data_IF_264417027144
#
_entry.id   IF_264417027144
#
_cell.length_a   1.000
_cell.length_b   1.000
_cell.length_c   1.000
_cell.angle_alpha   90.00
_cell.angle_beta   90.00
_cell.angle_gamma   90.00
#
_symmetry.space_group_name_H-M   'P 1'
#
loop_
_entity.id
_entity.type
_entity.pdbx_description
1 polymer ?
#
# COMPACT_ATOMS: atom_id res chain seq x y z
N UNK A 1 16.92 1.99 -6.71
CA UNK A 1 14.82 1.84 -6.96
C UNK A 1 14.23 3.25 -6.26
N UNK A 2 13.00 3.07 -6.37
CA UNK A 2 12.34 4.23 -5.35
C UNK A 2 11.47 3.06 -4.47
N UNK A 3 11.00 3.89 -3.40
CA UNK A 3 10.65 3.07 -1.98
C UNK A 3 10.02 4.36 -1.74
N UNK A 4 8.62 3.74 -1.39
CA UNK A 4 7.45 4.83 -0.65
C UNK A 4 7.19 4.11 0.85
N UNK A 5 7.09 4.43 1.95
CA UNK A 5 6.76 3.88 3.09
C UNK A 5 5.82 5.06 3.62
N UNK A 6 4.96 4.22 4.04
CA UNK A 6 3.52 5.24 4.89
C UNK A 6 3.72 4.38 6.33
N UNK A 7 4.17 5.46 7.57
CA UNK A 7 4.08 4.81 8.98
C UNK A 7 3.10 4.75 9.03
N UNK A 8 1.55 3.93 9.90
CA UNK A 8 0.28 4.35 10.44
C UNK A 8 0.26 5.29 11.80
N UNK A 9 1.20 5.43 11.95
CA UNK A 9 1.49 6.64 13.22
C UNK A 9 2.71 7.34 12.96
N UNK A 10 2.88 8.69 13.76
CA UNK A 10 3.74 9.89 14.00
C UNK A 10 4.76 9.69 14.75
N UNK A 11 4.71 8.71 16.21
CA UNK A 11 5.83 8.22 16.92
C UNK A 11 6.39 7.04 16.28
N UNK A 12 8.06 7.06 16.37
CA UNK A 12 9.03 6.10 16.04
C UNK A 12 9.24 4.65 16.84
N UNK A 13 8.09 4.15 17.22
CA UNK A 13 7.94 3.08 18.38
C UNK A 13 8.09 2.10 17.04
N UNK A 14 7.60 0.68 18.29
CA UNK A 14 8.57 -0.84 17.84
C UNK A 14 8.18 -0.93 16.16
N UNK A 15 6.85 -0.79 15.71
CA UNK A 15 6.85 -0.86 13.97
C UNK A 15 7.75 -0.07 13.56
N UNK A 16 7.65 0.94 13.34
CA UNK A 16 8.77 2.33 13.03
C UNK A 16 10.65 1.27 13.07
N UNK A 17 10.87 0.95 14.56
CA UNK A 17 11.99 -0.29 14.47
C UNK A 17 12.18 -0.97 13.52
N UNK A 18 11.28 -1.89 13.49
CA UNK A 18 10.98 -2.89 12.00
C UNK A 18 11.20 -2.24 10.41
N UNK A 19 10.41 -1.82 10.65
CA UNK A 19 10.42 -0.80 8.84
C UNK A 19 12.19 -0.54 8.63
N UNK A 20 12.56 0.44 9.97
CA UNK A 20 14.08 0.52 9.44
C UNK A 20 14.70 -0.53 9.30
N UNK A 21 14.96 -1.73 10.29
CA UNK A 21 15.78 -3.02 10.11
C UNK A 21 15.04 -3.58 9.06
N UNK A 22 14.08 -3.30 8.25
CA UNK A 22 13.84 -4.35 7.18
C UNK A 22 14.83 -3.38 5.59
N UNK A 23 14.32 -2.20 6.21
CA UNK A 23 15.51 -1.29 4.90
C UNK A 23 16.61 -1.42 4.98
N UNK A 24 17.33 -1.52 6.13
CA UNK A 24 18.68 -1.93 6.29
C UNK A 24 19.12 -3.25 5.38
N UNK A 25 18.54 -3.83 5.41
CA UNK A 25 18.59 -5.27 4.08
C UNK A 25 18.12 -5.23 3.24
N UNK A 26 16.83 -3.64 2.83
CA UNK A 26 16.00 -4.19 1.31
C UNK A 26 16.60 -2.83 0.61
N UNK A 27 16.78 -1.92 1.28
CA UNK A 27 17.13 -0.38 0.50
C UNK A 27 19.30 -0.65 -0.02
N UNK A 28 19.88 -0.20 -1.35
CA UNK A 28 20.88 0.33 -1.35
C UNK A 28 21.10 2.05 -1.56
N UNK A 29 22.52 2.51 -1.44
CA UNK A 29 22.47 3.39 -1.38
C UNK A 29 22.03 4.37 -1.90
N UNK A 30 21.97 3.86 -3.20
CA UNK A 30 21.34 4.66 -4.96
C UNK A 30 19.80 4.85 -4.12
N UNK A 31 19.03 4.47 -3.36
CA UNK A 31 17.79 4.33 -3.33
C UNK A 31 17.29 5.29 -2.97
N UNK A 32 15.85 5.41 -3.47
CA UNK A 32 15.11 6.84 -2.87
C UNK A 32 14.23 6.36 -1.88
N UNK A 33 14.20 6.91 -0.78
CA UNK A 33 13.03 6.30 0.22
C UNK A 33 12.46 7.62 0.25
N UNK A 34 11.23 6.88 -0.02
CA UNK A 34 9.90 8.47 0.55
C UNK A 34 9.08 8.27 1.78
N UNK A 35 9.10 8.46 2.60
CA UNK A 35 8.65 7.98 4.34
C UNK A 35 7.79 9.46 4.54
N UNK A 36 6.29 9.14 4.62
CA UNK A 36 5.42 9.72 5.44
C UNK A 36 4.75 9.00 6.46
N UNK A 37 4.38 9.98 7.47
CA UNK A 37 4.37 9.71 9.28
C UNK A 37 2.55 10.49 9.24
N UNK A 38 1.61 8.91 9.09
CA UNK A 38 0.47 9.89 10.01
C UNK A 38 0.01 9.59 10.92
N UNK A 39 -0.34 11.07 11.55
CA UNK A 39 -1.39 11.74 10.59
C UNK A 39 -1.21 12.81 9.88
N UNK A 40 0.41 13.43 10.76
CA UNK A 40 1.03 14.40 10.28
C UNK A 40 1.07 14.50 8.58
N UNK A 41 1.34 13.73 7.70
CA UNK A 41 1.38 13.91 6.62
C UNK A 41 -0.03 13.37 5.78
N UNK A 42 -0.75 12.98 6.58
CA UNK A 42 -2.49 12.25 5.84
C UNK A 42 -2.91 13.61 5.72
N UNK A 43 -4.38 12.94 5.44
CA UNK A 43 -5.45 14.10 5.11
C UNK A 43 -6.47 14.16 6.21
N UNK A 44 -7.07 14.94 6.04
CA UNK A 44 -8.41 14.77 7.76
C UNK A 44 -8.94 13.69 7.31
N UNK A 45 -10.30 13.22 8.36
CA UNK A 45 -10.99 11.85 7.69
C UNK A 45 -11.57 12.37 6.55
N UNK A 46 -12.36 10.64 6.32
CA UNK A 46 -12.77 10.71 4.92
C UNK A 46 -14.39 10.80 5.48
N UNK A 47 -15.29 11.84 4.66
CA UNK A 47 -16.40 12.24 5.42
C UNK A 47 -17.55 11.27 4.47
N UNK A 48 -17.20 10.48 3.12
CA UNK A 48 -17.35 10.25 2.29
C UNK A 48 -18.27 10.79 1.16
N UNK A 49 -18.14 12.09 0.63
CA UNK A 49 -18.62 12.58 0.43
C UNK A 49 -18.86 12.85 -1.48
N UNK A 50 -17.91 11.23 -1.36
CA UNK A 50 -17.94 10.86 -3.24
C UNK A 50 -17.19 11.54 -4.33
N UNK A 51 -16.95 12.53 -3.53
CA UNK A 51 -16.16 14.01 -4.78
C UNK A 51 -15.43 13.01 -5.27
N UNK A 52 -14.22 12.13 -5.25
CA UNK A 52 -13.49 11.76 -5.80
C UNK A 52 -14.11 10.88 -7.10
N UNK A 53 -14.99 10.29 -6.61
CA UNK A 53 -15.37 9.34 -7.80
C UNK A 53 -16.07 10.24 -8.86
N UNK A 54 -16.97 11.70 -8.15
CA UNK A 54 -18.25 12.02 -9.15
C UNK A 54 -17.31 13.13 -10.28
N UNK A 55 -16.41 14.38 -9.60
CA UNK A 55 -15.71 14.97 -9.74
C UNK A 55 -14.39 14.98 -10.30
N UNK A 56 -13.39 14.30 -9.73
CA UNK A 56 -12.27 13.60 -9.61
C UNK A 56 -11.39 13.84 -8.52
N UNK A 57 -10.33 12.92 -8.31
CA UNK A 57 -9.56 13.02 -7.10
C UNK A 57 -9.27 14.51 -6.55
N UNK A 58 -8.40 14.88 -7.97
CA UNK A 58 -8.35 16.55 -7.32
C UNK A 58 -9.11 17.53 -6.76
N UNK A 59 -10.44 17.33 -6.20
CA UNK A 59 -11.35 17.82 -5.70
C UNK A 59 -11.86 17.06 -4.53
N UNK A 60 -10.75 16.07 -3.79
CA UNK A 60 -10.78 15.56 -2.74
C UNK A 60 -11.18 16.38 -1.52
N UNK A 61 -11.91 16.89 -0.66
CA UNK A 61 -11.20 17.60 0.57
C UNK A 61 -9.83 17.85 1.07
N UNK A 62 -9.61 16.40 0.94
CA UNK A 62 -7.32 15.86 1.45
C UNK A 62 -6.78 16.03 0.21
N UNK A 63 -7.21 16.42 -1.06
CA UNK A 63 -6.52 15.86 -1.91
C UNK A 63 -5.07 16.61 -1.92
N UNK A 64 -4.89 17.65 -1.40
CA UNK A 64 -3.51 18.32 -0.88
C UNK A 64 -2.57 17.31 -0.23
N UNK A 65 -2.70 16.58 1.05
CA UNK A 65 -2.04 15.43 1.18
C UNK A 65 -2.23 13.97 0.71
N UNK A 66 -3.61 13.99 0.33
CA UNK A 66 -3.72 12.49 -0.85
C UNK A 66 -2.89 12.07 -1.54
N UNK A 67 -3.07 13.44 -2.52
CA UNK A 67 -2.21 13.81 -4.16
C UNK A 67 -0.70 13.34 -3.71
N UNK A 68 -0.23 13.80 -3.10
CA UNK A 68 1.50 13.75 -2.87
C UNK A 68 1.89 12.04 -2.51
N UNK A 69 0.90 11.22 -1.57
CA UNK A 69 1.33 10.06 -1.07
C UNK A 69 1.06 9.39 -2.19
N UNK A 70 0.14 9.20 -2.77
CA UNK A 70 -0.28 8.48 -4.02
C UNK A 70 0.44 8.81 -5.14
N UNK A 71 1.04 9.82 -5.53
CA UNK A 71 2.22 9.77 -6.67
C UNK A 71 3.14 9.28 -5.87
N UNK A 72 3.75 9.30 -4.83
CA UNK A 72 4.68 8.65 -4.30
C UNK A 72 4.78 7.08 -4.37
N UNK A 73 3.77 6.52 -4.06
CA UNK A 73 3.30 5.05 -4.33
C UNK A 73 3.50 5.01 -5.98
N UNK A 74 2.53 5.40 -7.08
CA UNK A 74 3.02 5.49 -8.27
C UNK A 74 3.75 5.33 -9.19
N UNK A 75 4.87 5.90 -8.57
CA UNK A 75 6.33 6.62 -8.98
C UNK A 75 7.31 4.92 -8.16
N UNK A 76 6.65 4.80 -7.24
CA UNK A 76 7.76 3.66 -6.61
C UNK A 76 7.65 2.18 -7.28
N UNK A 77 9.10 0.99 -7.11
CA UNK A 77 8.87 -0.22 -7.49
C UNK A 77 8.18 -0.64 -6.27
N UNK A 78 8.57 -0.32 -4.70
CA UNK A 78 8.26 -1.16 -3.65
C UNK A 78 7.50 -0.04 -2.87
N UNK A 79 6.38 -0.45 -2.40
CA UNK A 79 5.46 0.35 -1.31
C UNK A 79 5.69 -0.75 -0.29
N UNK A 80 5.72 -0.16 1.25
CA UNK A 80 5.80 -0.63 2.37
C UNK A 80 4.84 0.63 2.97
N UNK A 81 3.67 -0.70 3.75
CA UNK A 81 2.83 -0.13 4.69
C UNK A 81 3.10 -0.31 6.10
N UNK A 82 3.41 0.37 7.38
CA UNK A 82 3.18 -0.24 8.31
C UNK A 82 2.46 0.65 9.59
N UNK A 83 1.60 -0.76 10.27
CA UNK A 83 0.93 0.03 11.53
C UNK A 83 1.29 -0.95 12.39
N UNK A 84 0.85 -0.09 13.90
CA UNK A 84 0.70 -0.87 14.61
C UNK A 84 -0.19 -1.77 14.99
N UNK A 85 -0.34 -2.74 15.69
CA UNK A 85 -1.54 -3.67 16.23
C UNK A 85 -2.47 -2.93 16.87
N UNK A 86 -3.78 -2.07 16.86
CA UNK A 86 -4.32 -1.68 17.21
C UNK A 86 -5.90 -2.65 17.71
N UNK A 87 -6.31 -2.48 18.73
CA UNK A 87 -7.67 -3.65 18.44
C UNK A 87 -7.54 -4.39 17.67
N UNK A 88 -6.72 -5.19 16.91
CA UNK A 88 -6.53 -6.30 16.13
C UNK A 88 -7.08 -6.03 14.61
N UNK A 89 -6.50 -4.66 14.65
CA UNK A 89 -6.43 -3.68 12.67
C UNK A 89 -5.43 -2.95 13.18
N UNK A 90 -5.61 -2.25 11.78
CA UNK A 90 -4.38 -1.51 11.88
C UNK A 90 -5.11 0.31 12.06
N UNK A 91 -4.39 0.91 12.63
CA UNK A 91 -4.53 2.23 13.02
C UNK A 91 -5.36 2.99 11.99
N UNK A 92 -6.30 4.06 12.75
CA UNK A 92 -7.52 4.80 12.39
C UNK A 92 -7.03 5.47 11.90
N UNK A 93 -5.50 6.22 11.33
CA UNK A 93 -5.19 7.10 10.84
C UNK A 93 -4.68 6.31 9.05
N UNK A 94 -4.13 4.85 9.44
CA UNK A 94 -3.92 3.96 8.20
C UNK A 94 -5.30 3.86 7.49
N UNK A 95 -6.01 3.58 7.69
CA UNK A 95 -7.44 2.90 7.81
C UNK A 95 -7.92 4.27 7.29
N UNK A 96 -7.98 5.66 7.54
CA UNK A 96 -8.56 6.83 7.26
C UNK A 96 -7.63 7.17 5.99
N UNK A 97 -6.58 7.16 5.65
CA UNK A 97 -6.32 7.16 4.20
C UNK A 97 -6.27 6.17 3.06
N UNK A 98 -6.51 4.61 3.29
CA UNK A 98 -6.89 4.15 3.03
C UNK A 98 -8.11 4.16 2.11
N UNK A 99 -9.54 4.90 2.56
CA UNK A 99 -10.57 5.28 2.35
C UNK A 99 -10.45 6.13 1.42
N UNK A 100 -9.29 7.47 1.67
CA UNK A 100 -9.29 8.21 0.72
C UNK A 100 -8.32 7.67 -0.64
N UNK A 101 -8.15 6.28 -0.91
CA UNK A 101 -7.50 5.59 -1.92
C UNK A 101 -8.44 4.82 -2.94
N UNK A 102 -10.20 4.92 -2.10
CA UNK A 102 -10.63 3.80 -3.16
C UNK A 102 -11.11 4.31 -4.51
N UNK A 103 -10.59 5.37 -4.89
CA UNK A 103 -10.89 5.61 -6.64
C UNK A 103 -9.78 4.69 -7.00
N UNK A 104 -8.45 4.51 -6.88
CA UNK A 104 -7.81 3.62 -7.23
C UNK A 104 -7.34 2.57 -6.86
N UNK A 105 -8.84 1.78 -6.81
CA UNK A 105 -8.89 0.35 -7.00
C UNK A 105 -9.21 -0.18 -7.86
N UNK A 106 -9.25 -1.15 -8.44
CA UNK A 106 -8.65 -2.08 -9.61
C UNK A 106 -10.43 -1.77 -10.69
N UNK A 107 -11.23 -1.43 -10.13
CA UNK A 107 -13.00 -1.67 -10.08
C UNK A 107 -12.96 0.00 -10.72
N UNK A 108 -12.67 0.74 -10.59
CA UNK A 108 -12.49 2.30 -10.89
C UNK A 108 -11.38 2.88 -11.44
N UNK A 109 -10.48 3.93 -11.05
CA UNK A 109 -9.17 4.29 -11.85
C UNK A 109 -7.99 3.76 -11.30
N UNK A 110 -7.48 2.25 -11.62
CA UNK A 110 -6.26 2.06 -10.89
C UNK A 110 -4.89 2.63 -11.92
N UNK A 111 -4.18 2.68 -11.58
CA UNK A 111 -2.88 3.26 -12.35
C UNK A 111 -1.78 2.25 -12.53
N UNK A 112 -1.45 2.24 -13.97
CA UNK A 112 -0.52 0.82 -14.65
C UNK A 112 0.40 0.48 -13.57
N UNK A 113 1.10 1.70 -13.32
CA UNK A 113 2.09 1.05 -12.50
C UNK A 113 1.95 0.26 -11.56
N UNK A 114 0.99 0.47 -10.89
CA UNK A 114 0.69 -0.47 -9.69
C UNK A 114 0.72 -2.38 -10.07
N UNK A 115 -0.02 -2.64 -11.23
CA UNK A 115 0.78 -3.96 -11.71
C UNK A 115 1.65 -4.40 -11.87
N UNK A 116 2.80 -3.69 -11.70
CA UNK A 116 3.99 -4.02 -11.51
C UNK A 116 5.07 -3.98 -10.21
N UNK A 117 4.18 -3.39 -9.07
CA UNK A 117 5.01 -3.21 -8.05
C UNK A 117 5.39 -4.36 -7.34
N UNK A 118 5.91 -3.94 -6.08
CA UNK A 118 5.90 -5.07 -4.70
C UNK A 118 5.45 -4.02 -3.40
N UNK A 119 4.50 -4.72 -3.30
CA UNK A 119 4.04 -4.44 -1.58
C UNK A 119 4.46 -5.11 -0.40
N UNK A 120 4.84 -4.04 0.75
CA UNK A 120 5.46 -5.27 2.51
C UNK A 120 4.16 -4.64 3.29
N UNK A 121 3.32 -4.87 3.92
CA UNK A 121 2.54 -4.92 4.91
C UNK A 121 3.11 -5.36 6.28
N UNK A 122 4.10 -4.11 7.35
CA UNK A 122 4.38 -4.19 8.55
C UNK A 122 3.56 -4.64 9.78
N UNK A 123 3.72 -5.27 10.81
CA UNK A 123 2.66 -4.72 12.02
C UNK A 123 3.39 -5.61 12.90
N UNK A 124 3.45 -4.91 14.43
CA UNK A 124 3.83 -5.16 15.90
C UNK A 124 2.64 -5.20 16.50
N UNK A 125 2.95 -5.82 17.70
CA UNK A 125 2.19 -6.00 18.60
C UNK A 125 3.03 -6.50 19.74
N UNK A 126 2.63 -5.97 21.43
CA UNK A 126 3.01 -6.05 22.43
C UNK A 126 3.00 -8.12 22.91
N UNK A 127 1.41 -9.03 22.45
CA UNK A 127 1.39 -9.94 22.37
C UNK A 127 0.29 -10.48 21.21
N UNK A 128 -0.60 -9.74 21.29
CA UNK A 128 -1.50 -10.44 20.52
C UNK A 128 -1.21 -10.42 19.13
N UNK A 129 -1.48 -11.56 18.36
CA UNK A 129 -0.75 -11.78 16.56
C UNK A 129 -1.66 -10.86 15.89
N UNK A 130 -0.53 -9.92 15.22
CA UNK A 130 -0.66 -8.84 14.37
C UNK A 130 -1.08 -9.02 12.72
N UNK A 131 -1.71 -10.33 12.79
CA UNK A 131 -1.76 -10.63 11.32
C UNK A 131 -3.18 -10.42 10.27
N UNK A 132 -4.21 -9.79 11.46
CA UNK A 132 -4.73 -9.59 10.42
C UNK A 132 -4.59 -7.94 10.30
N UNK A 133 -3.89 -7.36 11.13
CA UNK A 133 -3.76 -5.89 10.40
C UNK A 133 -2.67 -5.96 9.21
N UNK A 134 -1.42 -6.87 9.13
CA UNK A 134 -0.87 -7.12 7.34
C UNK A 134 -1.82 -7.20 6.95
N UNK A 135 -2.94 -8.23 6.86
CA UNK A 135 -4.31 -9.20 5.84
C UNK A 135 -4.84 -7.61 5.35
N UNK A 136 -5.12 -7.02 6.36
CA UNK A 136 -5.85 -5.94 5.68
C UNK A 136 -5.13 -4.94 5.03
N UNK A 137 -4.16 -4.49 5.12
CA UNK A 137 -3.42 -3.45 4.47
C UNK A 137 -2.72 -4.26 3.23
N UNK A 138 -2.66 -5.24 3.23
CA UNK A 138 -2.41 -6.13 1.77
C UNK A 138 -3.61 -6.29 0.72
N UNK A 139 -4.69 -6.64 1.82
CA UNK A 139 -6.03 -6.30 0.61
C UNK A 139 -5.97 -4.73 0.16
N UNK A 140 -6.14 -3.88 0.53
CA UNK A 140 -6.25 -2.76 0.25
C UNK A 140 -5.00 -2.66 -1.33
N UNK A 141 -3.53 -2.73 -0.44
CA UNK A 141 -2.83 -2.74 -2.17
C UNK A 141 -3.21 -3.85 -3.19
N UNK A 142 -3.59 -5.27 -2.94
CA UNK A 142 -3.88 -6.06 -3.84
C UNK A 142 -5.37 -5.29 -4.85
N UNK A 143 -6.48 -4.76 -4.22
CA UNK A 143 -7.50 -3.90 -4.64
C UNK A 143 -6.82 -2.48 -5.74
N UNK A 144 -5.23 -1.98 -5.13
CA UNK A 144 -5.29 -1.27 -6.37
C UNK A 144 -4.04 -1.85 -7.27
N UNK A 145 -4.41 -3.10 -7.67
CA UNK A 145 -3.71 -3.80 -8.56
C UNK A 145 -2.34 -3.97 -8.18
N UNK A 146 -1.72 -3.80 -6.95
CA UNK A 146 -0.62 -4.48 -6.56
C UNK A 146 -0.20 -5.93 -6.67
N UNK A 147 0.50 -6.62 -7.77
CA UNK A 147 0.27 -8.31 -7.81
C UNK A 147 1.12 -9.14 -6.49
N UNK A 148 1.89 -8.91 -6.08
CA UNK A 148 2.51 -9.73 -4.87
C UNK A 148 2.54 -8.77 -3.83
N UNK A 149 2.10 -8.45 -2.42
CA UNK A 149 2.17 -8.11 -1.28
C UNK A 149 2.66 -9.58 -0.20
N UNK A 150 3.61 -8.70 0.36
CA UNK A 150 4.49 -10.00 1.60
C UNK A 150 3.94 -9.29 3.12
N UNK A 151 3.86 -9.96 3.70
CA UNK A 151 3.27 -9.38 4.99
C UNK A 151 4.61 -9.88 5.82
N UNK A 152 5.26 -8.96 7.12
CA UNK A 152 5.95 -9.04 8.12
C UNK A 152 5.16 -9.17 9.50
N UNK A 153 5.19 -9.67 10.37
CA UNK A 153 4.19 -9.83 11.83
C UNK A 153 5.93 -10.14 12.83
N UNK A 154 6.02 -8.94 13.93
CA UNK A 154 6.68 -9.62 15.01
C UNK A 154 5.85 -9.40 16.70
N UNK A 155 5.41 -10.22 17.07
CA UNK A 155 4.99 -10.21 18.62
C UNK A 155 6.45 -9.51 19.16
N UNK A 156 6.34 -8.05 19.71
CA UNK A 156 7.28 -7.96 20.22
C UNK A 156 7.83 -8.57 21.93
N UNK A 157 6.28 -8.80 22.75
CA UNK A 157 6.73 -8.84 24.02
C UNK A 157 7.40 -7.48 25.15
N UNK A 158 7.27 -6.34 24.39
CA UNK A 158 7.28 -5.36 24.69
C UNK A 158 6.39 -3.91 24.37
N UNK A 159 6.21 -3.01 25.13
CA UNK A 159 5.36 -1.48 24.79
C UNK A 159 6.42 -0.50 24.38
N UNK A 160 7.74 -0.66 24.76
CA UNK A 160 8.50 0.38 24.07
C UNK A 160 10.03 0.21 23.45
N UNK A 161 10.37 0.37 22.60
CA UNK A 161 11.74 0.19 21.84
C UNK A 161 12.82 -0.84 23.10
N UNK A 162 12.84 0.17 24.22
CA UNK A 162 14.49 0.27 25.03
C UNK A 162 13.79 -1.17 25.77
N UNK A 163 12.46 -2.26 25.92
CA UNK A 163 12.31 -3.04 26.65
C UNK A 163 12.21 -3.98 25.76
N UNK A 164 12.76 -4.34 24.06
CA UNK A 164 12.74 -5.25 23.66
C UNK A 164 13.74 -6.49 23.98
N UNK A 165 14.04 -7.29 24.26
CA UNK A 165 14.86 -8.08 24.10
C UNK A 165 15.89 -8.76 23.49
N UNK A 166 17.11 -9.12 23.56
CA UNK A 166 18.14 -9.21 22.97
C UNK A 166 17.66 -10.40 21.74
N UNK A 167 16.72 -11.48 22.34
CA UNK A 167 16.76 -12.66 21.64
C UNK A 167 15.59 -12.07 20.32
N UNK A 168 14.38 -10.83 20.83
CA UNK A 168 13.28 -10.52 19.87
C UNK A 168 14.08 -9.39 18.62
N UNK A 169 15.18 -8.91 19.50
CA UNK A 169 15.96 -8.12 18.42
C UNK A 169 16.61 -9.11 17.61
N UNK A 170 17.42 -10.35 17.66
CA UNK A 170 17.99 -11.47 16.48
C UNK A 170 16.85 -11.84 15.94
N UNK A 171 15.55 -12.28 16.64
CA UNK A 171 14.79 -12.99 15.71
C UNK A 171 14.17 -12.04 14.50
N UNK A 172 14.18 -10.63 15.04
CA UNK A 172 13.91 -9.06 14.05
C UNK A 172 14.57 -9.62 12.94
N UNK A 173 16.12 -8.83 12.98
CA UNK A 173 17.16 -9.27 11.87
C UNK A 173 17.25 -10.03 10.90
N UNK A 174 17.18 -11.44 11.50
CA UNK A 174 17.00 -12.76 10.63
C UNK A 174 15.57 -12.76 9.82
N UNK A 175 14.85 -12.22 10.41
CA UNK A 175 13.33 -12.10 9.60
C UNK A 175 13.57 -10.89 8.56
N UNK A 176 13.78 -9.87 9.18
CA UNK A 176 14.06 -8.46 8.13
C UNK A 176 14.93 -8.84 6.86
N UNK A 177 15.95 -9.81 7.09
CA UNK A 177 17.00 -10.16 5.97
C UNK A 177 16.17 -10.98 5.01
N UNK A 178 15.69 -11.88 5.85
CA UNK A 178 14.56 -13.05 4.90
C UNK A 178 13.98 -12.13 3.76
N UNK A 179 12.89 -11.44 4.64
CA UNK A 179 12.21 -10.61 3.67
C UNK A 179 12.38 -9.79 2.97
N UNK A 180 13.11 -8.85 3.14
CA UNK A 180 14.00 -7.90 2.07
C UNK A 180 14.75 -8.44 1.04
N UNK A 181 15.32 -9.85 0.60
CA UNK A 181 16.26 -10.77 -0.06
C UNK A 181 14.48 -11.15 -1.20
N UNK A 182 13.34 -11.27 -0.21
CA UNK A 182 11.96 -11.69 -0.95
C UNK A 182 11.81 -10.50 -1.88
N UNK A 183 11.41 -9.41 -1.43
CA UNK A 183 11.07 -7.71 -1.82
C UNK A 183 11.91 -7.64 -2.87
N UNK A 184 13.34 -7.59 -2.64
CA UNK A 184 14.14 -7.30 -3.97
C UNK A 184 14.31 -8.21 -4.62
N UNK A 185 14.30 -9.30 -4.76
CA UNK A 185 14.31 -9.92 -6.10
C UNK A 185 12.88 -9.83 -6.79
N UNK A 186 11.66 -9.97 -6.39
CA UNK A 186 9.96 -9.43 -6.48
C UNK A 186 10.20 -8.17 -7.46
N UNK A 187 10.96 -7.04 -6.88
CA UNK A 187 10.82 -5.82 -7.29
C UNK A 187 11.68 -5.89 -8.79
N UNK A 188 13.34 -6.42 -8.55
CA UNK A 188 14.05 -6.08 -9.88
C UNK A 188 13.00 -7.79 -10.94
N UNK A 189 12.27 -8.21 -11.01
CA UNK A 189 11.81 -9.21 -11.91
C UNK A 189 10.29 -8.85 -11.68
N UNK A 190 9.48 -7.36 -12.07
CA UNK A 190 8.30 -7.43 -12.20
C UNK A 190 7.30 -7.65 -12.91
N UNK A 191 6.21 -8.28 -12.69
CA UNK A 191 5.03 -8.78 -13.64
C UNK A 191 3.74 -8.76 -12.70
N UNK A 192 2.42 -8.40 -13.89
CA UNK A 192 1.59 -8.75 -13.20
C UNK A 192 1.15 -10.07 -12.67
N UNK A 193 -0.20 -10.48 -11.40
CA UNK A 193 0.17 -12.21 -11.15
C UNK A 193 -1.25 -12.29 -11.85
N UNK A 194 -1.32 -13.56 -12.21
CA UNK A 194 -2.73 -13.90 -12.54
C UNK A 194 -4.10 -13.79 -12.21
N UNK A 195 -3.95 -13.49 -11.11
CA UNK A 195 -5.17 -12.77 -10.06
C UNK A 195 -5.89 -11.63 -10.35
N UNK A 196 -4.79 -10.57 -10.54
CA UNK A 196 -4.52 -9.02 -11.04
C UNK A 196 -5.17 -9.03 -12.56
N UNK A 197 -4.32 -9.73 -13.05
CA UNK A 197 -5.09 -9.90 -15.21
C UNK A 197 -6.56 -10.23 -15.06
N UNK A 198 -6.91 -11.40 -13.97
CA UNK A 198 -8.23 -12.08 -14.04
C UNK A 198 -9.31 -10.55 -13.27
N UNK A 199 -8.94 -10.55 -12.54
CA UNK A 199 -9.61 -9.40 -12.18
C UNK A 199 -9.78 -8.38 -13.03
N UNK A 200 -8.77 -7.66 -13.54
CA UNK A 200 -8.33 -6.30 -14.48
C UNK A 200 -10.13 -6.77 -15.86
N UNK A 201 -9.56 -8.28 -16.50
CA UNK A 201 -10.50 -8.83 -17.31
C UNK A 201 -11.85 -8.08 -16.64
N UNK A 202 -12.42 -8.74 -15.53
CA UNK A 202 -13.41 -8.94 -14.81
C UNK A 202 -13.99 -7.37 -15.38
N UNK A 203 -13.52 -6.41 -14.32
CA UNK A 203 -13.68 -5.06 -14.69
C UNK A 203 -13.50 -4.12 -16.16
N UNK A 204 -12.91 -4.73 -16.54
CA UNK A 204 -12.63 -4.22 -18.41
C UNK A 204 -13.76 -4.42 -19.03
N UNK A 205 -14.63 -5.75 -18.96
CA UNK A 205 -15.75 -5.74 -19.54
C UNK A 205 -16.58 -5.05 -18.94
N UNK A 206 -17.02 -4.86 -17.74
CA UNK A 206 -18.06 -3.46 -16.92
C UNK A 206 -17.67 -1.90 -17.20
N UNK A 207 -16.35 -1.90 -17.73
CA UNK A 207 -16.30 -0.56 -17.55
C UNK A 207 -16.30 -0.34 -19.73
N UNK A 208 -16.59 -1.38 -20.33
CA UNK A 208 -16.88 -1.21 -21.61
C UNK A 208 -18.13 -1.22 -22.59
N UNK A 209 -19.26 -1.57 -21.15
CA UNK A 209 -20.54 -1.41 -21.07
C UNK A 209 -21.23 0.23 -20.56
N UNK A 210 -21.30 1.40 -21.27
CA UNK A 210 -22.03 2.23 -20.53
C UNK A 210 -23.13 2.49 -19.83
N UNK A 211 -24.00 1.01 -19.99
CA UNK A 211 -24.99 0.94 -18.46
C UNK A 211 -24.47 -0.10 -17.63
N UNK A 212 -23.60 -0.75 -17.53
CA UNK A 212 -22.51 -1.51 -16.56
C UNK A 212 -21.28 -0.67 -15.92
N UNK A 213 -21.09 0.76 -16.22
CA UNK A 213 -20.58 1.50 -15.34
C UNK A 213 -20.72 1.68 -14.41
N UNK A 214 -20.05 2.10 -13.41
CA UNK A 214 -20.95 2.42 -12.18
C UNK A 214 -20.49 4.02 -12.12
N UNK A 215 -19.89 4.53 -12.61
CA UNK A 215 -19.85 6.09 -13.05
C UNK A 215 -19.16 6.59 -14.48
N UNK A 216 -19.27 7.39 -14.97
CA UNK A 216 -18.93 8.02 -16.26
C UNK A 216 -17.49 8.32 -16.35
N UNK A 217 -16.52 8.93 -15.05
CA UNK A 217 -15.50 9.28 -14.90
C UNK A 217 -14.48 8.26 -15.01
N UNK A 218 -14.70 6.69 -14.22
CA UNK A 218 -14.40 5.29 -14.04
C UNK A 218 -14.19 4.79 -15.59
N UNK A 219 -15.08 5.22 -16.60
CA UNK A 219 -14.96 4.48 -17.91
C UNK A 219 -14.56 5.46 -18.46
N UNK A 220 -14.11 6.90 -18.40
CA UNK A 220 -13.71 7.38 -19.08
C UNK A 220 -11.95 7.57 -19.05
N UNK A 221 -11.49 7.26 -17.96
CA UNK A 221 -10.59 6.69 -17.43
C UNK A 221 -9.98 5.33 -18.16
N UNK A 222 -10.93 4.57 -18.23
CA UNK A 222 -10.30 3.03 -18.87
C UNK A 222 -10.13 3.65 -20.20
N UNK A 223 -10.83 4.47 -20.94
CA UNK A 223 -10.53 4.78 -22.27
C UNK A 223 -9.84 5.22 -22.83
N UNK A 224 -9.24 6.63 -22.20
CA UNK A 224 -8.21 7.27 -22.03
C UNK A 224 -6.98 6.55 -21.85
N UNK A 225 -6.59 5.25 -20.65
CA UNK A 225 -5.97 4.22 -20.68
C UNK A 225 -6.07 3.74 -22.35
N UNK A 226 -6.53 3.56 -23.16
CA UNK A 226 -6.74 2.44 -24.42
C UNK A 226 -6.86 1.19 -23.67
N UNK A 227 -7.65 0.67 -22.36
CA UNK A 227 -7.64 -0.65 -21.71
C UNK A 227 -8.82 -1.14 -22.31
N UNK A 228 -10.14 -0.59 -22.49
CA UNK A 228 -11.21 -1.25 -22.82
C UNK A 228 -11.42 -1.71 -24.83
N UNK A 229 -9.92 -1.36 -25.40
CA UNK A 229 -9.46 -1.91 -26.34
C UNK A 229 -8.33 -2.72 -26.09
N UNK A 230 -6.92 -2.38 -26.80
CA UNK A 230 -6.06 -3.59 -26.80
C UNK A 230 -5.05 -3.54 -25.70
N UNK A 231 -4.81 -1.96 -25.00
CA UNK A 231 -3.66 -1.95 -24.31
C UNK A 231 -3.76 -2.27 -22.85
N UNK A 232 -2.81 -3.02 -22.17
CA UNK A 232 -2.57 -3.58 -21.25
C UNK A 232 -1.84 -2.88 -19.86
N UNK A 233 -1.80 -2.94 -18.69
CA UNK A 233 -1.13 -1.94 -17.74
C UNK A 233 0.11 -2.89 -17.50
N UNK A 234 0.33 -3.82 -17.77
CA UNK A 234 1.64 -4.63 -17.49
C UNK A 234 2.26 -5.25 -18.98
N UNK A 235 1.82 -4.52 -20.38
CA UNK A 235 2.85 -4.39 -21.39
C UNK A 235 4.03 -3.31 -21.25
#
# INVERSE_FOLDING_TARGET
MKITVIHGQGHKGITYKITKTVLEFLAEDDDEINEFFLPKDGPSFCVGCNTCFMKGEEFCPGADKVQPIIKSMEESEIIILDSPNYVMEMSGNMKNLMDHFAYRWITHRPHANMFKKVGLTISSSAGAPPSNTVKSMAKQLKWMGVPKVYKFTLISNALNISTISSKKEAELKQKAEKIASKVKRRANNPHASLKGKIMFYIFRKMQSSPDAAWNPKDRDWWIEQGWIENVRPWK
#
